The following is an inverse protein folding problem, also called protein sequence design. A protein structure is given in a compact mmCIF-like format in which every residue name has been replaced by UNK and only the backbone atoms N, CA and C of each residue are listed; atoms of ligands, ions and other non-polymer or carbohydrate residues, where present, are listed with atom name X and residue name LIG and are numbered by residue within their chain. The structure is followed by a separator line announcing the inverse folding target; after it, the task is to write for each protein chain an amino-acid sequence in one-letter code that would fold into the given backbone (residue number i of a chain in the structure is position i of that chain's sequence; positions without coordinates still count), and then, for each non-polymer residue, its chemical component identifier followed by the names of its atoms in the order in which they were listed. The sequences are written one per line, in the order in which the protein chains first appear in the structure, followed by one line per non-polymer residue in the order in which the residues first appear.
data_IF_288419657652
#
_entry.id   IF_288419657652
#
_cell.length_a   1.000
_cell.length_b   1.000
_cell.length_c   1.000
_cell.angle_alpha   90.00
_cell.angle_beta   90.00
_cell.angle_gamma   90.00
#
_symmetry.space_group_name_H-M   'P 1'
#
loop_
_entity.id
_entity.type
_entity.pdbx_description
1 polymer ?
#
# COMPACT_ATOMS: atom_id res chain seq x y z
N UNK A 1 -35.74 36.98 -57.76
CA UNK A 1 -35.54 37.81 -58.22
C UNK A 1 -34.27 37.89 -58.82
N UNK A 2 -34.06 37.52 -60.09
CA UNK A 2 -33.65 38.19 -61.05
C UNK A 2 -32.20 38.74 -60.88
N UNK A 3 -31.58 38.78 -62.40
CA UNK A 3 -31.04 38.94 -63.41
C UNK A 3 -29.41 38.62 -63.86
N UNK A 4 -28.44 38.98 -64.43
CA UNK A 4 -28.37 38.80 -65.72
C UNK A 4 -27.25 38.33 -66.01
N UNK A 5 -26.98 37.55 -66.63
CA UNK A 5 -26.32 37.27 -68.07
C UNK A 5 -25.12 38.58 -68.69
N UNK A 6 -24.20 37.84 -68.89
CA UNK A 6 -24.22 37.99 -70.37
C UNK A 6 -22.94 38.94 -70.41
N UNK A 7 -21.94 39.42 -71.19
CA UNK A 7 -21.74 38.60 -72.88
C UNK A 7 -19.99 38.93 -73.29
N UNK A 8 -19.97 38.21 -74.30
CA UNK A 8 -19.15 37.87 -75.06
C UNK A 8 -17.60 37.69 -75.18
N UNK A 9 -16.90 36.72 -75.41
CA UNK A 9 -16.73 36.52 -76.78
C UNK A 9 -15.67 36.99 -77.81
N UNK A 10 -14.67 36.53 -78.21
CA UNK A 10 -13.92 36.65 -79.40
C UNK A 10 -12.84 37.93 -78.99
N UNK A 11 -12.15 37.05 -79.46
CA UNK A 11 -11.13 36.68 -80.77
C UNK A 11 -9.26 37.00 -80.46
N UNK A 12 -9.30 35.56 -80.86
CA UNK A 12 -9.02 35.01 -82.25
C UNK A 12 -7.22 35.24 -82.71
N UNK A 13 -6.68 34.31 -83.18
CA UNK A 13 -5.66 34.68 -84.38
C UNK A 13 -3.90 34.82 -84.06
N UNK A 14 -3.35 34.36 -84.49
CA UNK A 14 -1.69 34.09 -85.33
C UNK A 14 -0.90 34.78 -84.68
N UNK A 15 0.08 34.09 -84.33
CA UNK A 15 0.64 33.58 -85.84
C UNK A 15 2.54 33.57 -84.85
N UNK A 16 2.84 32.18 -84.86
CA UNK A 16 3.91 31.76 -85.88
C UNK A 16 5.13 32.79 -85.72
N UNK A 17 6.55 32.26 -85.24
CA UNK A 17 7.39 32.00 -85.66
C UNK A 17 8.58 31.36 -84.28
N UNK A 18 9.18 30.38 -84.29
CA UNK A 18 10.25 30.18 -85.02
C UNK A 18 12.00 30.12 -84.30
N UNK A 19 12.28 29.21 -84.19
CA UNK A 19 13.53 28.96 -83.95
C UNK A 19 14.31 29.14 -82.67
N UNK A 20 14.63 27.72 -82.28
CA UNK A 20 15.97 27.53 -82.02
C UNK A 20 16.62 28.13 -81.10
N UNK A 21 16.70 26.72 -79.98
CA UNK A 21 17.39 27.35 -78.63
C UNK A 21 17.84 26.22 -78.08
N UNK A 22 18.91 25.37 -77.98
CA UNK A 22 19.34 24.24 -77.48
C UNK A 22 19.55 24.78 -76.33
N UNK A 23 18.88 24.49 -75.20
CA UNK A 23 19.43 24.49 -74.21
C UNK A 23 19.63 23.60 -73.37
N UNK A 24 20.63 23.71 -72.66
CA UNK A 24 21.38 23.10 -71.80
C UNK A 24 20.33 23.00 -70.19
N UNK A 25 19.95 21.65 -70.23
CA UNK A 25 19.40 20.91 -69.28
C UNK A 25 20.69 21.13 -68.53
N UNK A 26 20.65 22.02 -67.27
CA UNK A 26 21.48 22.43 -65.60
C UNK A 26 20.25 21.32 -65.44
N UNK A 27 20.75 20.11 -65.24
CA UNK A 27 20.82 19.38 -63.83
C UNK A 27 20.81 19.48 -62.29
N UNK A 28 19.64 20.31 -62.03
CA UNK A 28 19.71 20.92 -60.50
C UNK A 28 19.84 19.81 -59.85
N UNK A 29 21.41 19.66 -59.45
CA UNK A 29 21.81 18.66 -58.23
C UNK A 29 21.24 19.02 -57.11
N UNK A 30 19.88 18.21 -56.88
CA UNK A 30 19.43 18.64 -55.39
C UNK A 30 20.50 18.11 -54.58
N UNK A 31 21.04 19.23 -53.75
CA UNK A 31 21.93 18.84 -52.67
C UNK A 31 21.23 18.47 -51.95
N UNK A 32 21.36 16.76 -51.55
CA UNK A 32 21.00 15.90 -50.81
C UNK A 32 21.43 16.87 -49.48
N UNK A 33 20.88 17.75 -48.38
CA UNK A 33 21.13 18.42 -47.28
C UNK A 33 21.76 16.87 -46.36
N UNK A 34 22.84 16.69 -46.03
CA UNK A 34 23.05 15.32 -45.46
C UNK A 34 22.98 15.92 -43.84
N UNK A 35 22.09 15.22 -43.00
CA UNK A 35 21.22 15.48 -42.15
C UNK A 35 22.60 15.74 -40.74
N UNK A 36 22.66 16.97 -40.31
CA UNK A 36 23.11 17.29 -39.14
C UNK A 36 23.01 16.31 -38.18
N UNK A 37 23.86 15.48 -37.58
CA UNK A 37 23.86 15.17 -36.02
C UNK A 37 24.75 15.55 -35.28
N UNK A 38 24.53 15.75 -33.96
CA UNK A 38 25.21 15.92 -33.04
C UNK A 38 25.90 14.72 -32.45
N UNK A 39 27.16 14.67 -32.41
CA UNK A 39 27.91 13.63 -31.19
C UNK A 39 28.23 13.84 -29.58
N UNK A 40 27.19 12.98 -28.85
CA UNK A 40 27.96 12.97 -27.65
C UNK A 40 28.51 12.02 -26.97
N UNK A 41 29.57 12.19 -26.53
CA UNK A 41 30.65 11.36 -25.52
C UNK A 41 29.91 10.66 -24.87
N UNK A 42 29.63 8.94 -24.57
CA UNK A 42 28.90 8.45 -23.24
C UNK A 42 30.25 7.44 -22.64
N UNK A 43 29.88 8.00 -21.51
CA UNK A 43 30.63 6.98 -20.24
C UNK A 43 29.56 6.29 -19.19
N UNK A 44 30.45 5.35 -18.72
CA UNK A 44 29.64 4.26 -17.62
C UNK A 44 29.80 5.49 -16.69
N UNK A 45 28.80 5.95 -15.50
CA UNK A 45 29.11 6.29 -14.48
C UNK A 45 27.77 5.75 -13.79
N UNK A 46 27.83 6.02 -12.10
CA UNK A 46 27.21 5.45 -11.25
C UNK A 46 25.52 5.95 -11.04
N UNK A 47 24.87 4.87 -11.23
CA UNK A 47 23.77 5.45 -11.23
C UNK A 47 22.51 4.34 -10.01
N UNK A 48 22.02 5.13 -9.15
CA UNK A 48 21.25 4.72 -8.13
C UNK A 48 19.97 4.03 -8.96
N UNK A 49 19.82 2.58 -8.27
CA UNK A 49 18.91 1.72 -8.38
C UNK A 49 17.75 2.05 -7.84
N UNK A 50 16.60 3.35 -8.27
CA UNK A 50 15.55 3.56 -7.59
C UNK A 50 14.58 2.78 -8.12
N UNK A 51 13.54 2.34 -7.07
CA UNK A 51 12.35 1.75 -7.61
C UNK A 51 11.33 2.49 -6.67
N UNK A 52 10.08 2.68 -7.12
CA UNK A 52 8.63 3.15 -6.32
C UNK A 52 7.92 2.13 -7.16
N UNK A 53 7.06 2.12 -5.25
CA UNK A 53 6.24 1.39 -5.03
C UNK A 53 5.01 1.92 -4.45
N UNK A 54 3.56 1.61 -4.67
CA UNK A 54 2.10 2.40 -4.61
C UNK A 54 1.86 1.06 -3.00
N UNK A 55 1.17 2.08 -2.04
CA UNK A 55 0.73 1.27 -0.89
C UNK A 55 -0.12 2.18 -0.44
N UNK A 56 -0.97 1.52 0.49
CA UNK A 56 -1.98 2.34 1.47
C UNK A 56 -1.53 1.80 2.45
N UNK A 57 -2.02 3.33 3.39
CA UNK A 57 -1.18 3.20 4.67
C UNK A 57 -2.38 2.45 5.94
N UNK A 58 -2.00 1.69 6.48
CA UNK A 58 -2.32 0.58 6.72
C UNK A 58 -2.23 1.06 8.98
N UNK A 59 -3.01 0.71 9.84
CA UNK A 59 -2.64 0.85 11.57
C UNK A 59 -1.66 0.02 11.57
N UNK A 60 -0.89 0.36 12.57
CA UNK A 60 0.12 -1.12 12.94
C UNK A 60 -1.07 -2.24 13.33
N UNK A 61 -1.74 -2.08 14.29
CA UNK A 61 -2.55 -2.55 15.00
C UNK A 61 -4.21 -2.31 14.37
N UNK A 62 -5.19 -3.57 14.23
CA UNK A 62 -6.28 -2.93 14.20
C UNK A 62 -7.14 -4.23 15.08
N UNK A 63 -8.51 -3.71 16.05
CA UNK A 63 -9.04 -4.58 17.13
C UNK A 63 -10.04 -4.29 16.81
N UNK A 64 -10.90 -5.28 16.99
CA UNK A 64 -12.44 -5.16 16.52
C UNK A 64 -12.89 -5.97 17.85
N UNK A 65 -13.57 -4.38 18.83
CA UNK A 65 -14.14 -4.38 19.82
C UNK A 65 -15.55 -5.49 19.79
N UNK A 66 -15.69 -6.57 20.44
CA UNK A 66 -17.22 -7.05 20.36
C UNK A 66 -17.48 -7.96 21.50
N UNK A 67 -18.18 -8.44 22.20
CA UNK A 67 -18.75 -9.13 22.97
C UNK A 67 -18.77 -10.20 22.51
N UNK A 68 -18.53 -11.52 22.87
CA UNK A 68 -17.90 -12.91 22.23
C UNK A 68 -19.98 -13.72 22.17
N UNK A 69 -20.71 -12.59 22.82
CA UNK A 69 -22.29 -13.22 22.57
C UNK A 69 -23.23 -12.40 22.56
N UNK A 70 -24.21 -12.57 22.12
CA UNK A 70 -25.26 -11.78 22.26
C UNK A 70 -25.88 -10.95 23.25
N UNK A 71 -25.88 -9.71 23.61
CA UNK A 71 -26.10 -9.00 24.52
C UNK A 71 -26.37 -7.13 24.46
N UNK A 72 -26.73 -6.98 25.14
CA UNK A 72 -27.39 -5.47 25.01
C UNK A 72 -26.57 -4.86 25.41
N UNK A 73 -26.34 -3.14 24.66
CA UNK A 73 -25.64 -2.05 25.14
C UNK A 73 -25.84 -1.30 26.30
N UNK A 74 -25.68 -1.36 27.11
CA UNK A 74 -25.90 -0.52 28.14
C UNK A 74 -25.29 1.28 27.89
N UNK A 75 -23.85 1.11 27.82
CA UNK A 75 -23.54 2.12 27.82
C UNK A 75 -21.72 2.28 26.55
N UNK A 76 -22.17 2.76 25.82
CA UNK A 76 -20.66 3.32 25.02
C UNK A 76 -20.05 4.68 25.86
N UNK A 77 -18.84 4.54 26.27
CA UNK A 77 -17.91 5.40 26.85
C UNK A 77 -16.77 6.34 25.65
N UNK A 78 -17.17 6.20 24.45
CA UNK A 78 -15.99 6.57 23.73
C UNK A 78 -16.35 7.37 22.47
N UNK A 79 -16.23 8.04 21.69
CA UNK A 79 -16.68 8.22 20.31
C UNK A 79 -15.42 8.35 19.26
N UNK A 80 -15.92 7.84 17.86
CA UNK A 80 -15.01 8.48 16.88
C UNK A 80 -14.07 9.62 16.72
N UNK A 81 -12.95 9.60 16.48
CA UNK A 81 -11.41 9.99 17.11
C UNK A 81 -10.98 10.22 18.41
N UNK A 82 -12.02 9.43 19.48
CA UNK A 82 -11.30 9.24 20.31
C UNK A 82 -9.91 8.59 20.79
N UNK A 83 -8.87 9.07 21.55
CA UNK A 83 -7.61 8.48 21.94
C UNK A 83 -8.22 7.74 23.37
N UNK A 84 -8.11 6.10 23.04
CA UNK A 84 -7.80 5.09 24.27
C UNK A 84 -6.75 4.46 24.57
N UNK A 85 -6.80 3.79 25.87
CA UNK A 85 -5.53 3.75 26.45
C UNK A 85 -5.67 2.14 26.46
N UNK A 86 -4.76 1.16 26.71
CA UNK A 86 -5.02 -0.18 27.28
C UNK A 86 -5.18 -0.53 28.40
N UNK A 87 -6.16 -0.96 28.43
CA UNK A 87 -7.21 -1.26 29.71
C UNK A 87 -8.15 -0.60 29.56
N UNK A 88 -8.33 0.76 29.44
CA UNK A 88 -9.71 1.83 29.19
C UNK A 88 -10.62 0.75 29.32
N UNK A 89 -11.72 0.76 29.75
CA UNK A 89 -13.21 0.76 29.28
C UNK A 89 -13.75 1.50 28.55
N UNK A 90 -14.49 0.45 27.25
CA UNK A 90 -14.92 1.44 26.12
C UNK A 90 -16.22 1.35 25.93
N UNK A 91 -17.07 0.26 26.57
CA UNK A 91 -18.48 -0.07 26.09
C UNK A 91 -18.79 -0.82 27.57
N UNK A 92 -20.17 -0.54 28.43
CA UNK A 92 -20.86 -0.94 28.82
C UNK A 92 -21.54 -2.49 28.26
N UNK A 93 -21.60 -3.38 28.73
CA UNK A 93 -22.52 -4.56 28.07
C UNK A 93 -23.90 -4.38 29.24
N UNK A 94 -24.89 -4.66 29.40
CA UNK A 94 -26.26 -5.36 30.50
C UNK A 94 -25.15 -6.28 31.30
N UNK A 95 -25.73 -5.67 32.38
CA UNK A 95 -24.65 -6.29 33.38
C UNK A 95 -25.42 -8.14 34.43
N UNK A 96 -27.25 -7.60 33.87
CA UNK A 96 -27.85 -8.79 34.56
C UNK A 96 -27.05 -10.30 34.85
N UNK A 97 -26.79 -10.73 33.69
CA UNK A 97 -26.80 -12.20 33.93
C UNK A 97 -25.00 -12.18 34.82
N UNK A 98 -23.77 -10.91 34.73
CA UNK A 98 -23.12 -10.66 35.08
C UNK A 98 -23.32 -10.65 37.03
N UNK A 99 -24.11 -10.13 37.21
CA UNK A 99 -24.96 -10.17 38.84
C UNK A 99 -25.44 -11.22 39.42
N UNK A 100 -26.00 -11.99 38.69
CA UNK A 100 -26.37 -13.38 38.66
C UNK A 100 -25.26 -14.40 39.46
N UNK A 101 -24.78 -14.38 38.01
CA UNK A 101 -23.44 -15.24 38.01
C UNK A 101 -22.36 -14.74 38.97
N UNK A 102 -22.06 -13.47 39.84
CA UNK A 102 -21.28 -13.26 40.92
C UNK A 102 -22.00 -13.93 42.08
N UNK A 103 -23.52 -13.48 42.37
CA UNK A 103 -24.39 -14.02 43.92
C UNK A 103 -23.95 -15.76 43.94
N UNK A 104 -23.93 -16.77 42.68
CA UNK A 104 -23.60 -17.79 42.54
C UNK A 104 -21.95 -18.21 42.55
N UNK A 105 -20.88 -17.55 42.71
CA UNK A 105 -19.69 -17.41 42.83
C UNK A 105 -19.72 -17.31 44.12
N UNK A 106 -20.22 -16.44 44.86
CA UNK A 106 -20.15 -16.23 46.16
C UNK A 106 -21.06 -17.41 47.46
N UNK A 107 -21.73 -17.58 46.69
CA UNK A 107 -22.30 -19.23 47.28
C UNK A 107 -21.58 -20.32 47.23
N UNK A 108 -20.92 -20.25 46.10
CA UNK A 108 -20.34 -21.49 45.57
C UNK A 108 -18.86 -21.22 46.73
N UNK A 109 -17.98 -20.22 47.53
CA UNK A 109 -17.28 -20.05 47.76
C UNK A 109 -17.38 -20.15 49.48
N UNK A 110 -18.57 -19.76 49.75
CA UNK A 110 -19.24 -19.99 50.95
C UNK A 110 -19.07 -21.46 51.43
N UNK A 111 -19.79 -21.73 50.42
CA UNK A 111 -19.51 -23.61 50.54
C UNK A 111 -18.27 -24.76 50.56
N UNK A 112 -17.54 -23.61 49.51
CA UNK A 112 -16.21 -24.51 49.52
C UNK A 112 -15.51 -24.28 50.50
N UNK A 113 -15.83 -22.59 51.76
CA UNK A 113 -15.02 -22.72 52.80
C UNK A 113 -15.39 -23.56 53.81
N UNK A 114 -16.84 -23.76 53.50
CA UNK A 114 -17.13 -25.26 54.58
C UNK A 114 -16.61 -26.30 54.83
N UNK A 115 -16.25 -26.92 53.77
CA UNK A 115 -15.82 -28.08 52.66
C UNK A 115 -14.37 -27.84 53.25
N UNK A 116 -13.67 -27.32 52.68
CA UNK A 116 -12.25 -26.85 53.35
C UNK A 116 -12.21 -27.08 54.62
N UNK A 117 -12.40 -26.41 55.33
CA UNK A 117 -12.58 -26.04 57.41
C UNK A 117 -13.06 -27.81 57.32
N UNK A 118 -13.68 -28.51 57.29
CA UNK A 118 -14.08 -29.67 57.56
C UNK A 118 -13.25 -30.83 56.77
N UNK A 119 -12.49 -30.94 55.95
CA UNK A 119 -11.61 -31.55 55.29
C UNK A 119 -9.95 -31.38 56.15
N UNK A 120 -9.98 -30.31 56.79
CA UNK A 120 -8.68 -29.61 57.53
C UNK A 120 -8.47 -30.51 58.85
N UNK A 121 -10.06 -30.90 58.97
CA UNK A 121 -10.26 -31.69 60.59
C UNK A 121 -10.62 -33.13 60.35
N UNK A 122 -10.50 -33.53 59.46
CA UNK A 122 -10.77 -34.89 58.70
C UNK A 122 -12.46 -35.17 58.55
N UNK A 123 -13.61 -34.15 59.06
CA UNK A 123 -14.79 -34.42 58.76
C UNK A 123 -15.73 -34.46 57.34
N UNK A 124 -14.31 -34.47 56.09
CA UNK A 124 -14.92 -34.92 54.94
C UNK A 124 -13.65 -35.75 54.09
N UNK A 125 -14.94 -36.13 53.05
CA UNK A 125 -13.85 -37.09 52.37
C UNK A 125 -13.13 -36.14 51.26
N UNK A 126 -11.76 -36.93 50.67
CA UNK A 126 -10.92 -35.80 49.74
C UNK A 126 -11.56 -35.71 48.65
N UNK A 127 -12.61 -36.64 48.32
CA UNK A 127 -13.02 -36.47 46.89
C UNK A 127 -14.27 -35.50 47.12
N UNK A 128 -14.82 -35.28 48.42
CA UNK A 128 -15.85 -34.42 48.45
C UNK A 128 -15.51 -33.04 48.18
N UNK A 129 -14.25 -33.06 48.85
CA UNK A 129 -12.79 -31.92 48.70
C UNK A 129 -12.96 -31.31 47.35
N UNK A 130 -12.42 -32.40 46.79
CA UNK A 130 -12.20 -32.05 45.55
C UNK A 130 -13.19 -31.75 44.29
N UNK A 131 -14.54 -32.44 44.57
CA UNK A 131 -15.62 -31.74 43.81
C UNK A 131 -16.06 -30.71 44.31
N UNK A 132 -15.94 -30.45 45.58
CA UNK A 132 -16.58 -28.70 45.71
C UNK A 132 -15.13 -27.98 44.95
N UNK A 133 -13.80 -28.20 45.38
CA UNK A 133 -13.38 -27.12 44.53
C UNK A 133 -13.45 -26.90 43.36
N UNK A 134 -13.78 -28.04 42.75
CA UNK A 134 -14.23 -28.02 40.87
C UNK A 134 -15.04 -27.23 41.02
N UNK A 135 -16.42 -27.73 41.61
CA UNK A 135 -17.44 -26.70 41.74
C UNK A 135 -16.84 -25.25 41.54
N UNK A 136 -16.53 -24.88 42.61
CA UNK A 136 -16.09 -23.10 42.53
C UNK A 136 -15.12 -23.08 41.61
N UNK A 137 -13.85 -23.85 41.22
CA UNK A 137 -13.10 -23.00 39.90
C UNK A 137 -14.50 -23.35 38.17
N UNK A 138 -15.29 -23.73 38.10
CA UNK A 138 -16.20 -23.74 37.00
C UNK A 138 -16.88 -22.46 37.61
N UNK A 139 -17.45 -21.79 38.63
CA UNK A 139 -18.19 -20.66 38.66
C UNK A 139 -17.23 -19.85 38.82
N UNK A 140 -15.98 -19.54 39.05
CA UNK A 140 -15.27 -18.69 38.93
C UNK A 140 -14.69 -18.15 37.68
N UNK A 141 -14.63 -19.64 36.66
CA UNK A 141 -14.35 -19.02 35.21
C UNK A 141 -15.26 -18.50 34.36
N UNK A 142 -16.88 -19.06 34.96
CA UNK A 142 -18.25 -18.71 34.39
C UNK A 142 -18.40 -16.84 34.92
N UNK A 143 -18.00 -16.50 36.09
CA UNK A 143 -17.89 -15.22 36.13
C UNK A 143 -16.91 -14.24 35.78
N UNK A 144 -15.81 -15.04 35.24
CA UNK A 144 -14.76 -14.29 34.61
C UNK A 144 -15.02 -14.03 33.28
N UNK A 145 -15.51 -15.31 32.37
CA UNK A 145 -15.98 -14.85 31.27
C UNK A 145 -17.23 -14.11 30.91
N UNK A 146 -18.63 -13.73 32.00
CA UNK A 146 -18.95 -13.01 31.59
C UNK A 146 -18.63 -11.36 32.21
N UNK A 147 -18.03 -11.43 32.93
CA UNK A 147 -16.83 -10.50 33.35
C UNK A 147 -16.56 -9.25 31.97
N UNK A 148 -15.69 -10.05 30.95
CA UNK A 148 -14.63 -10.04 29.99
C UNK A 148 -15.99 -9.43 28.88
N UNK A 149 -17.18 -10.13 28.88
CA UNK A 149 -18.24 -9.69 28.05
C UNK A 149 -19.23 -8.61 28.69
N UNK A 150 -19.00 -8.09 29.75
CA UNK A 150 -19.99 -7.43 30.23
C UNK A 150 -19.23 -5.90 29.90
N UNK A 151 -18.10 -6.05 30.11
CA UNK A 151 -17.16 -4.17 30.36
C UNK A 151 -15.73 -4.75 28.92
N UNK A 152 -16.39 -4.28 27.48
CA UNK A 152 -15.38 -4.48 26.87
C UNK A 152 -14.34 -3.14 26.57
N UNK A 153 -12.68 -3.86 27.00
CA UNK A 153 -11.83 -2.90 27.65
C UNK A 153 -11.02 -2.61 26.46
N UNK A 154 -10.35 -1.38 25.89
CA UNK A 154 -9.44 -1.46 24.64
C UNK A 154 -8.14 -2.47 24.80
N UNK A 155 -7.69 -3.30 23.94
CA UNK A 155 -6.19 -4.38 23.73
C UNK A 155 -5.16 -3.43 23.77
N UNK A 156 -5.02 -2.24 23.23
CA UNK A 156 -4.20 -1.77 22.94
C UNK A 156 -4.15 0.00 22.98
N UNK A 157 -3.27 0.68 22.85
CA UNK A 157 -2.95 2.25 22.84
C UNK A 157 -3.82 3.00 21.68
N UNK A 158 -4.25 3.53 21.08
CA UNK A 158 -4.85 3.52 19.73
C UNK A 158 -6.07 4.98 19.62
N UNK A 159 -6.72 4.50 18.22
CA UNK A 159 -7.65 5.33 18.47
C UNK A 159 -9.07 4.79 17.73
N UNK A 160 -10.32 5.56 18.12
CA UNK A 160 -11.51 4.60 18.01
C UNK A 160 -11.73 5.10 16.33
N UNK A 161 -11.93 4.37 15.32
CA UNK A 161 -12.55 4.37 14.23
C UNK A 161 -13.26 4.65 13.77
N UNK A 162 -13.79 3.23 14.26
CA UNK A 162 -15.85 3.07 13.69
C UNK A 162 -16.43 2.75 15.09
N UNK A 163 -17.43 3.33 15.09
CA UNK A 163 -18.77 3.12 16.17
C UNK A 163 -19.83 2.48 15.17
N UNK A 164 -20.27 1.07 15.16
CA UNK A 164 -21.47 0.67 14.83
C UNK A 164 -22.58 0.33 15.58
N UNK A 165 -22.83 0.53 16.76
CA UNK A 165 -23.81 0.50 17.62
C UNK A 165 -23.98 1.84 18.31
N UNK A 166 -25.33 2.03 18.96
CA UNK A 166 -25.68 2.91 19.95
C UNK A 166 -25.96 2.23 20.90
N UNK A 167 -25.99 3.29 22.58
CA UNK A 167 -26.42 3.08 23.84
C UNK A 167 -28.27 2.25 23.66
N UNK A 168 -28.06 1.28 24.40
CA UNK A 168 -29.69 0.72 24.04
C UNK A 168 -29.88 -0.39 23.28
N UNK A 169 -29.11 -0.97 21.55
CA UNK A 169 -29.04 -1.16 20.70
C UNK A 169 -28.53 -2.86 21.51
N UNK A 170 -29.05 -4.01 20.42
CA UNK A 170 -28.93 -5.27 20.64
C UNK A 170 -27.82 -5.71 19.67
N UNK A 171 -26.53 -6.31 20.66
CA UNK A 171 -25.55 -6.86 19.96
C UNK A 171 -25.77 -8.01 19.16
N UNK A 172 -26.09 -8.26 18.25
CA UNK A 172 -26.21 -10.02 17.59
C UNK A 172 -25.39 -10.52 17.00
N UNK A 173 -23.72 -9.98 16.97
CA UNK A 173 -23.25 -10.36 16.05
C UNK A 173 -23.23 -9.49 14.70
N UNK A 174 -21.96 -10.04 14.25
CA UNK A 174 -21.75 -9.97 12.51
C UNK A 174 -20.69 -8.48 12.75
N UNK A 175 -20.83 -6.96 12.82
CA UNK A 175 -19.86 -6.02 12.64
C UNK A 175 -19.36 -5.87 14.80
N UNK A 176 -17.99 -5.55 14.66
CA UNK A 176 -18.01 -5.00 15.83
C UNK A 176 -18.48 -4.08 16.61
N UNK A 177 -18.70 -3.46 17.53
CA UNK A 177 -19.59 -2.31 18.75
C UNK A 177 -18.36 -1.19 18.38
N UNK A 178 -16.90 -1.36 18.34
CA UNK A 178 -16.30 -0.35 18.53
C UNK A 178 -15.15 -1.21 17.06
N UNK A 179 -14.60 -0.13 16.48
CA UNK A 179 -12.73 -0.66 16.20
C UNK A 179 -11.71 0.73 16.15
N UNK A 180 -10.50 -0.12 17.21
CA UNK A 180 -9.66 0.71 17.84
C UNK A 180 -8.74 0.31 17.16
N UNK A 181 -7.88 1.78 16.37
CA UNK A 181 -6.53 0.96 15.65
C UNK A 181 -5.47 1.87 15.91
N UNK A 182 -4.27 1.58 16.44
CA UNK A 182 -2.71 1.81 16.61
C UNK A 182 -2.69 2.71 15.23
N UNK A 183 -2.62 4.06 15.20
CA UNK A 183 -1.99 4.72 14.41
C UNK A 183 -0.31 5.15 14.43
N UNK A 184 0.14 4.71 15.58
CA UNK A 184 1.43 5.50 16.20
C UNK A 184 2.16 3.83 16.50
N UNK A 185 2.90 3.51 15.49
CA UNK A 185 3.58 3.82 14.12
C UNK A 185 2.24 3.25 13.27
N UNK A 186 2.26 3.76 12.07
CA UNK A 186 1.59 2.91 10.96
C UNK A 186 2.62 2.44 9.75
N UNK A 187 1.56 0.66 9.22
CA UNK A 187 2.61 0.52 8.31
C UNK A 187 2.20 0.45 6.83
N UNK A 188 3.08 -0.09 5.98
CA UNK A 188 2.14 -0.03 4.58
C UNK A 188 2.89 -1.43 3.75
N UNK A 189 2.36 -2.33 3.64
CA UNK A 189 2.64 -3.40 2.58
C UNK A 189 3.22 -3.46 1.14
N UNK A 190 4.08 -2.93 0.69
CA UNK A 190 4.22 -3.04 -0.85
C UNK A 190 4.76 -4.40 -1.24
N UNK A 191 4.79 -4.84 -2.24
CA UNK A 191 4.92 -5.92 -3.04
C UNK A 191 6.37 -5.48 -4.06
N UNK A 192 7.58 -6.41 -3.35
CA UNK A 192 9.05 -6.08 -4.48
C UNK A 192 8.56 -7.34 -5.60
N UNK A 193 9.84 -6.99 -6.52
CA UNK A 193 10.08 -8.14 -7.56
C UNK A 193 11.15 -8.76 -6.94
N UNK A 194 10.88 -10.71 -7.17
CA UNK A 194 11.98 -11.67 -6.80
C UNK A 194 13.01 -11.12 -7.18
N UNK A 195 13.48 -10.32 -7.78
CA UNK A 195 14.30 -9.78 -8.79
C UNK A 195 15.74 -8.96 -7.76
N UNK A 196 15.32 -8.47 -6.82
CA UNK A 196 15.21 -7.75 -5.54
C UNK A 196 15.60 -8.31 -4.02
N UNK A 197 15.39 -9.59 -3.82
CA UNK A 197 15.17 -10.19 -2.84
C UNK A 197 16.49 -9.64 -1.94
N UNK A 198 17.12 -10.40 -2.61
CA UNK A 198 18.85 -10.49 -2.08
C UNK A 198 19.25 -8.57 -1.46
N UNK A 199 19.16 -7.87 -2.45
CA UNK A 199 19.16 -6.38 -1.49
C UNK A 199 18.09 -5.80 -0.68
N UNK A 200 16.82 -6.21 -0.68
CA UNK A 200 16.20 -6.11 0.32
C UNK A 200 16.63 -6.41 1.82
N UNK A 201 16.71 -5.68 2.48
CA UNK A 201 16.96 -5.72 3.87
C UNK A 201 15.60 -5.42 5.07
N UNK A 202 16.00 -6.26 6.16
CA UNK A 202 15.33 -5.91 7.26
C UNK A 202 16.19 -4.36 8.06
N UNK A 203 15.43 -3.21 8.46
CA UNK A 203 16.47 -2.15 8.80
C UNK A 203 16.64 -0.76 7.72
N UNK A 204 16.56 -1.36 6.47
CA UNK A 204 16.90 -0.31 5.93
C UNK A 204 15.63 1.01 5.68
N UNK A 205 16.63 2.38 5.71
CA UNK A 205 15.61 3.36 5.57
C UNK A 205 14.98 3.72 4.02
N UNK A 206 13.49 3.82 3.90
CA UNK A 206 12.59 4.08 2.86
C UNK A 206 12.33 5.45 3.22
N UNK A 207 12.54 6.47 1.58
CA UNK A 207 11.50 7.33 1.69
C UNK A 207 10.21 6.99 1.63
N UNK A 208 8.71 7.65 2.32
CA UNK A 208 7.92 7.14 1.87
C UNK A 208 6.63 8.96 1.32
N UNK A 209 6.74 8.85 0.79
CA UNK A 209 5.59 9.99 -0.29
C UNK A 209 3.85 9.79 -0.02
N UNK A 210 3.47 10.98 0.66
CA UNK A 210 1.89 10.90 0.85
C UNK A 210 1.61 11.71 0.05
N UNK A 211 0.53 10.78 -0.86
CA UNK A 211 -0.22 12.60 -2.11
C UNK A 211 -0.81 13.34 -1.50
N UNK A 212 -1.34 13.10 -0.60
CA UNK A 212 -1.72 14.61 0.08
C UNK A 212 -0.86 15.99 0.34
N UNK A 213 0.34 15.64 0.89
CA UNK A 213 1.06 15.94 1.65
C UNK A 213 2.35 16.47 0.37
N UNK A 214 1.88 16.25 -1.12
CA UNK A 214 2.08 16.74 -1.95
C UNK A 214 4.10 15.99 -1.87
N UNK A 215 5.02 16.97 -2.06
CA UNK A 215 6.74 16.79 -1.90
C UNK A 215 7.01 16.07 -0.48
N UNK A 216 6.44 16.50 0.90
CA UNK A 216 6.95 16.27 1.77
C UNK A 216 7.64 14.53 1.79
N UNK A 217 8.63 14.50 2.22
CA UNK A 217 8.93 13.20 2.71
C UNK A 217 8.91 12.58 3.91
N UNK A 218 8.43 11.00 4.27
CA UNK A 218 8.49 10.52 5.64
C UNK A 218 9.60 9.71 5.49
N UNK A 219 10.40 9.29 6.77
CA UNK A 219 11.60 8.48 6.91
C UNK A 219 10.87 7.31 6.67
N UNK A 220 10.81 6.07 6.42
CA UNK A 220 10.25 5.03 6.75
C UNK A 220 11.56 3.94 7.02
N UNK A 221 11.10 2.75 7.91
CA UNK A 221 12.06 1.55 7.67
C UNK A 221 11.74 0.44 7.28
N UNK A 222 12.11 -0.74 6.43
CA UNK A 222 11.82 -1.52 6.52
C UNK A 222 11.91 -2.62 7.67
N UNK A 223 10.15 -3.52 8.26
CA UNK A 223 10.16 -3.70 9.64
C UNK A 223 10.81 -5.43 9.08
N UNK A 224 9.77 -5.96 8.36
CA UNK A 224 9.71 -7.34 7.96
C UNK A 224 9.54 -7.58 6.68
N UNK A 225 10.46 -8.06 6.01
CA UNK A 225 10.62 -8.83 4.37
C UNK A 225 9.95 -10.22 4.61
N UNK A 226 8.67 -10.59 3.94
CA UNK A 226 8.03 -11.57 3.92
C UNK A 226 9.25 -13.07 3.95
N UNK A 227 9.24 -14.18 3.91
CA UNK A 227 9.93 -15.18 3.08
C UNK A 227 9.06 -15.93 2.16
N UNK A 228 7.99 -15.90 1.83
CA UNK A 228 7.06 -16.34 0.97
C UNK A 228 7.26 -15.39 -0.57
N UNK A 229 7.65 -16.20 -1.65
CA UNK A 229 7.28 -15.13 -2.63
C UNK A 229 5.87 -15.78 -3.55
N UNK A 230 5.02 -14.71 -3.85
CA UNK A 230 3.68 -15.23 -4.98
C UNK A 230 3.98 -15.77 -6.40
N UNK A 231 3.99 -16.77 -6.80
CA UNK A 231 4.42 -17.54 -7.78
C UNK A 231 3.62 -16.73 -9.05
N UNK A 232 2.31 -16.28 -9.14
CA UNK A 232 1.38 -15.41 -10.00
C UNK A 232 2.22 -14.34 -10.58
N UNK A 233 2.44 -13.85 -9.72
CA UNK A 233 2.80 -12.00 -9.86
C UNK A 233 4.56 -12.31 -9.20
N UNK A 234 5.29 -13.00 -8.77
CA UNK A 234 7.02 -12.82 -8.74
C UNK A 234 7.50 -11.91 -7.81
N UNK A 235 6.00 -11.27 -7.09
CA UNK A 235 6.52 -10.69 -5.63
C UNK A 235 6.27 -11.42 -4.49
N UNK A 236 7.37 -10.64 -3.81
CA UNK A 236 7.38 -10.68 -2.38
C UNK A 236 6.65 -10.00 -1.09
N UNK A 237 6.18 -9.58 -0.34
CA UNK A 237 5.21 -8.55 0.45
C UNK A 237 6.92 -8.24 1.40
N UNK A 238 6.58 -6.95 1.54
CA UNK A 238 7.47 -6.35 2.33
C UNK A 238 7.02 -5.29 3.22
N UNK A 239 7.12 -5.24 4.27
CA UNK A 239 6.01 -4.38 5.35
C UNK A 239 7.40 -3.44 5.89
N UNK A 240 6.95 -1.96 5.08
CA UNK A 240 7.31 -0.80 5.68
C UNK A 240 6.47 -0.43 7.04
N UNK A 241 7.43 0.31 7.64
CA UNK A 241 7.21 1.25 9.22
C UNK A 241 7.03 2.27 9.14
N UNK A 242 6.26 3.29 9.49
CA UNK A 242 6.69 4.94 9.30
C UNK A 242 5.99 5.23 10.69
N UNK A 243 7.12 6.25 11.41
CA UNK A 243 7.02 6.61 13.41
C UNK A 243 5.58 7.21 13.15
N UNK A 244 5.31 7.98 12.69
CA UNK A 244 4.14 8.76 12.28
C UNK A 244 3.79 9.67 13.61
N UNK A 245 4.75 10.11 14.54
CA UNK A 245 4.52 10.66 15.59
C UNK A 245 3.36 12.08 15.50
N UNK A 246 3.17 12.83 14.96
CA UNK A 246 2.59 13.93 14.25
C UNK A 246 1.42 13.41 13.90
N UNK A 247 0.74 12.18 13.59
CA UNK A 247 -0.39 11.70 13.53
C UNK A 247 -0.85 12.45 12.21
N UNK A 248 -0.03 12.90 11.30
CA UNK A 248 -0.48 13.45 9.63
C UNK A 248 -0.91 12.50 9.32
N UNK A 249 -0.33 10.66 8.84
CA UNK A 249 -0.39 9.91 8.37
C UNK A 249 -1.79 9.16 8.79
N UNK A 250 -2.66 8.94 7.86
CA UNK A 250 -3.66 8.43 8.52
C UNK A 250 -3.64 6.46 7.63
N UNK A 251 -4.45 5.62 8.38
CA UNK A 251 -4.81 4.47 7.68
C UNK A 251 -5.59 4.98 6.87
N UNK A 252 -5.67 4.06 5.65
CA UNK A 252 -6.44 4.37 4.42
C UNK A 252 -5.83 5.95 2.90
N UNK A 253 -4.73 6.20 4.13
CA UNK A 253 -4.27 6.99 2.71
C UNK A 253 -3.05 6.18 1.77
N UNK A 254 -3.31 6.94 0.44
CA UNK A 254 -2.33 6.45 -0.39
C UNK A 254 -0.81 7.26 -0.22
N UNK A 255 0.41 6.41 -0.58
CA UNK A 255 1.61 6.80 -0.12
C UNK A 255 2.18 5.45 -1.67
N UNK A 256 3.32 6.48 -1.72
CA UNK A 256 4.84 6.12 -2.45
C UNK A 256 6.05 6.24 -1.69
N UNK A 257 6.23 4.47 -1.75
CA UNK A 257 7.96 4.01 -1.01
C UNK A 257 8.78 4.10 -2.22
N UNK A 258 9.80 4.38 -2.13
CA UNK A 258 10.70 4.82 -2.64
C UNK A 258 12.04 3.62 -1.99
N UNK A 259 12.40 3.07 -2.71
CA UNK A 259 13.60 1.79 -2.23
C UNK A 259 14.72 1.89 -3.60
N UNK A 260 16.02 2.51 -2.78
CA UNK A 260 17.37 2.30 -3.12
C UNK A 260 17.85 1.37 -3.02
N UNK A 261 18.26 0.41 -4.14
CA UNK A 261 18.71 -0.88 -4.75
C UNK A 261 20.06 -0.71 -4.93
N UNK A 262 21.37 0.56 -4.14
CA UNK A 262 22.31 0.52 -4.26
C UNK A 262 22.67 1.15 -5.69
N UNK A 263 24.00 1.36 -6.20
CA UNK A 263 24.47 2.27 -7.20
C UNK A 263 24.71 1.01 -8.08
N UNK A 264 24.72 1.38 -9.34
CA UNK A 264 25.50 0.57 -10.42
C UNK A 264 26.19 1.37 -11.45
N UNK A 265 27.10 0.47 -12.27
CA UNK A 265 27.59 1.28 -13.02
C UNK A 265 26.81 1.22 -14.18
N UNK A 266 26.45 2.16 -15.57
CA UNK A 266 25.62 2.48 -16.57
C UNK A 266 25.99 3.38 -17.40
N UNK A 267 26.10 3.11 -18.57
CA UNK A 267 25.87 3.72 -19.75
C UNK A 267 25.06 4.83 -19.74
N UNK A 268 25.22 6.14 -19.34
CA UNK A 268 24.32 6.99 -19.75
C UNK A 268 24.50 7.93 -21.18
N UNK A 269 22.89 7.44 -21.76
CA UNK A 269 23.01 8.50 -22.83
C UNK A 269 22.09 9.89 -22.47
N UNK A 270 22.23 11.08 -23.60
CA UNK A 270 21.17 11.91 -23.51
C UNK A 270 19.62 11.54 -24.03
N UNK A 271 18.88 12.22 -23.66
CA UNK A 271 17.50 11.52 -23.79
C UNK A 271 17.05 11.69 -25.36
N UNK A 272 17.89 12.77 -25.78
CA UNK A 272 17.76 13.58 -26.94
C UNK A 272 18.50 12.23 -28.38
N UNK A 273 19.05 11.58 -27.52
CA UNK A 273 20.04 10.92 -28.25
C UNK A 273 18.91 9.27 -28.20
N UNK A 274 17.53 8.89 -27.89
CA UNK A 274 17.04 8.69 -27.67
C UNK A 274 16.06 8.25 -29.02
N UNK A 275 15.96 7.59 -30.05
CA UNK A 275 15.14 7.42 -30.85
C UNK A 275 13.94 6.46 -30.53
N UNK A 276 12.79 6.44 -30.81
CA UNK A 276 11.82 5.83 -30.89
C UNK A 276 11.34 5.39 -32.07
N UNK A 277 10.85 3.89 -32.41
CA UNK A 277 10.57 3.60 -33.44
C UNK A 277 8.63 3.80 -33.52
N UNK A 278 8.24 4.45 -34.75
CA UNK A 278 7.28 4.17 -34.80
C UNK A 278 6.45 3.26 -35.08
N UNK A 279 5.24 2.60 -34.20
CA UNK A 279 4.82 1.12 -34.28
C UNK A 279 5.12 -0.16 -33.50
N UNK A 280 6.23 -0.17 -32.87
CA UNK A 280 7.01 -0.80 -32.11
C UNK A 280 7.02 -0.71 -30.79
N UNK A 281 7.05 0.72 -30.25
CA UNK A 281 7.72 1.04 -29.08
C UNK A 281 9.34 0.60 -28.55
N UNK A 282 10.09 0.19 -29.32
CA UNK A 282 11.41 0.02 -29.64
C UNK A 282 12.07 1.19 -29.26
N UNK A 283 13.39 0.67 -28.83
CA UNK A 283 14.04 2.42 -28.51
C UNK A 283 15.57 1.86 -29.02
N UNK A 284 15.80 2.85 -29.75
CA UNK A 284 17.27 2.77 -30.08
C UNK A 284 18.65 4.10 -30.12
N UNK A 285 19.28 3.95 -30.48
CA UNK A 285 20.56 5.15 -30.11
C UNK A 285 21.30 4.93 -31.30
N UNK A 286 21.53 5.69 -32.20
CA UNK A 286 23.04 5.71 -32.64
C UNK A 286 24.31 5.45 -32.14
N UNK A 287 24.89 4.28 -33.01
CA UNK A 287 26.47 4.30 -32.55
C UNK A 287 26.96 5.07 -33.79
N UNK A 288 28.31 6.10 -33.65
CA UNK A 288 29.15 5.79 -34.25
C UNK A 288 30.53 5.54 -34.50
N UNK A 289 30.57 4.49 -35.43
CA UNK A 289 31.97 3.50 -35.62
C UNK A 289 32.69 4.14 -36.15
N UNK A 290 34.00 3.78 -35.88
CA UNK A 290 35.04 4.96 -36.86
C UNK A 290 35.52 3.23 -37.21
N UNK A 291 35.23 2.27 -37.88
CA UNK A 291 35.66 1.52 -39.09
C UNK A 291 36.54 1.68 -39.96
N UNK A 292 37.90 1.93 -39.41
CA UNK A 292 38.55 1.33 -40.54
C UNK A 292 37.81 0.73 -42.00
N UNK A 293 38.02 1.41 -42.83
CA UNK A 293 37.29 -0.01 -43.98
C UNK A 293 37.61 -1.60 -43.44
N UNK A 294 36.69 -2.20 -43.13
CA UNK A 294 37.82 -3.73 -42.80
C UNK A 294 37.80 -4.44 -44.66
N UNK A 295 39.20 -5.00 -44.75
CA UNK A 295 39.23 -5.58 -46.03
C UNK A 295 38.48 -6.28 -46.74
N UNK A 296 37.89 -6.90 -45.74
CA UNK A 296 36.67 -8.03 -46.26
C UNK A 296 35.14 -7.27 -46.47
N UNK A 297 35.23 -5.38 -46.58
CA UNK A 297 34.14 -5.05 -47.08
C UNK A 297 33.91 -5.49 -48.35
N UNK A 298 32.85 -5.62 -49.19
CA UNK A 298 33.29 -5.68 -50.69
C UNK A 298 33.17 -4.01 -51.48
N UNK A 299 33.88 -3.55 -52.07
CA UNK A 299 33.89 -2.68 -52.86
C UNK A 299 32.87 -2.76 -53.54
N UNK A 300 32.08 -2.18 -53.08
CA UNK A 300 30.67 -1.35 -54.09
C UNK A 300 31.51 -0.18 -54.92
N UNK A 301 32.04 -0.77 -55.91
CA UNK A 301 32.29 -0.13 -57.28
C UNK A 301 31.03 0.08 -57.86
N UNK A 302 31.17 1.53 -57.90
CA UNK A 302 30.23 1.87 -58.97
C UNK A 302 29.24 2.64 -58.35
#
# INVERSE_FOLDING_TARGET
MKKSVQLIALMAVALLSSCGGEKDKAATEKVEEKPRVKLASVTARPVDQIQEYTATVQAEVKNNIAPSSPVRIDQIFVEVGDRVSKGQKLVQMDAANLKQAKFRLENQEIEFKRTDELYKVGGTSKSEWDAAKMALDVQKTTYKNLLENTALLSPINGVVTARNYDNGDMYSGGEPVLVVEQITPVKLMINVSEGYFAKVKKGSPVAVKVDVYGDEEFEGTINLVYPTIDANTRTFPVEVRLTNRDQKVRPGMFARVTLNFGTQDHVVVPDLAIVKRAGSGDRYVYCLLYTSPSPRDPKTSR
#
